data_IF_626778171415
#
_entry.id   IF_626778171415
#
_cell.length_a   1.000
_cell.length_b   1.000
_cell.length_c   1.000
_cell.angle_alpha   90.00
_cell.angle_beta   90.00
_cell.angle_gamma   90.00
#
_symmetry.space_group_name_H-M   'P 1'
#
loop_
_entity.id
_entity.type
_entity.pdbx_description
1 polymer ?
#
# COMPACT_ATOMS: atom_id res chain seq x y z
N UNK A 1 4.28 15.14 -27.23
CA UNK A 1 4.18 13.54 -26.62
C UNK A 1 2.96 13.10 -25.75
N UNK A 2 1.86 12.44 -26.21
CA UNK A 2 1.20 12.02 -25.08
C UNK A 2 2.11 11.34 -24.13
N UNK A 3 1.83 11.54 -22.89
CA UNK A 3 2.41 10.93 -21.98
C UNK A 3 0.86 10.02 -21.72
N UNK A 4 1.30 8.79 -21.73
CA UNK A 4 0.38 7.78 -21.42
C UNK A 4 0.23 7.15 -20.28
N UNK A 5 -0.27 8.05 -19.42
CA UNK A 5 -0.15 7.46 -17.42
C UNK A 5 -0.35 6.65 -17.37
N UNK A 6 0.64 5.74 -17.39
CA UNK A 6 0.75 4.30 -16.53
C UNK A 6 -0.13 4.49 -15.59
N UNK A 7 -1.37 3.59 -15.63
CA UNK A 7 -2.39 3.24 -14.07
C UNK A 7 -1.11 2.25 -13.06
N UNK A 8 -1.38 3.01 -12.06
CA UNK A 8 -0.49 2.47 -11.10
C UNK A 8 -1.03 0.45 -10.87
N UNK A 9 -0.28 -0.70 -10.82
CA UNK A 9 -0.25 -1.66 -10.54
C UNK A 9 -0.55 -2.01 -8.92
N UNK A 10 0.23 -1.15 -8.35
CA UNK A 10 0.37 -0.94 -6.64
C UNK A 10 0.58 0.47 -6.35
N UNK A 11 -0.12 0.59 -5.27
CA UNK A 11 -0.82 2.11 -4.59
C UNK A 11 -0.64 1.98 -3.09
N UNK A 12 0.66 2.65 -2.54
CA UNK A 12 0.83 2.71 -1.33
C UNK A 12 0.67 4.03 -0.36
N UNK A 13 0.30 3.90 0.78
CA UNK A 13 -0.22 4.93 1.66
C UNK A 13 1.05 4.82 2.92
N UNK A 14 1.99 5.63 3.20
CA UNK A 14 2.94 5.88 4.14
C UNK A 14 2.90 7.21 4.93
N UNK A 15 3.98 6.91 6.28
CA UNK A 15 4.04 8.54 7.03
C UNK A 15 4.86 9.22 6.74
N UNK A 16 4.66 10.41 6.55
CA UNK A 16 5.24 11.24 5.92
C UNK A 16 6.57 11.70 6.61
N UNK A 17 7.33 11.28 7.75
CA UNK A 17 8.11 11.45 8.39
C UNK A 17 9.30 9.92 8.49
N UNK A 18 8.49 9.03 7.81
CA UNK A 18 9.29 7.33 7.07
C UNK A 18 9.29 7.51 6.11
N UNK A 19 9.85 8.06 4.95
CA UNK A 19 10.16 8.04 3.98
C UNK A 19 10.46 6.69 3.19
N UNK A 20 11.78 6.17 3.96
CA UNK A 20 12.14 4.62 3.38
C UNK A 20 11.29 3.20 3.06
N UNK A 21 9.77 3.49 3.75
CA UNK A 21 9.00 2.73 3.05
C UNK A 21 8.56 2.69 1.90
N UNK A 22 8.25 4.05 1.49
CA UNK A 22 7.80 4.92 -0.42
C UNK A 22 9.52 4.38 -1.02
N UNK A 23 10.29 4.92 -0.08
CA UNK A 23 11.41 4.68 -1.49
C UNK A 23 11.69 2.81 -2.01
N UNK A 24 11.67 2.32 -0.57
CA UNK A 24 11.56 1.08 -1.10
C UNK A 24 10.81 0.38 -1.93
N UNK A 25 9.43 0.66 -1.75
CA UNK A 25 7.92 0.54 -2.84
C UNK A 25 8.58 0.82 -3.93
N UNK A 26 8.89 2.58 -4.04
CA UNK A 26 8.83 2.77 -5.82
C UNK A 26 10.21 2.08 -6.22
N UNK A 27 11.26 1.54 -5.62
CA UNK A 27 12.75 1.23 -5.93
C UNK A 27 11.95 -0.48 -6.52
N UNK A 28 10.46 -1.16 -6.13
CA UNK A 28 10.04 -2.41 -6.94
C UNK A 28 8.98 -1.98 -7.53
N UNK A 29 8.25 -1.08 -7.35
CA UNK A 29 6.90 -0.65 -8.60
C UNK A 29 7.46 -0.29 -9.71
N UNK A 30 8.56 1.03 -9.61
CA UNK A 30 9.15 1.82 -10.84
C UNK A 30 7.98 2.74 -11.04
N UNK A 31 8.21 2.73 -12.10
CA UNK A 31 6.35 3.73 -12.72
C UNK A 31 5.34 3.48 -13.09
N UNK A 32 5.01 2.30 -12.04
CA UNK A 32 3.96 1.31 -12.22
C UNK A 32 3.16 1.88 -10.38
N UNK A 33 3.85 2.19 -9.69
CA UNK A 33 3.86 2.49 -8.24
C UNK A 33 3.01 3.61 -8.30
N UNK A 34 2.52 3.68 -6.92
CA UNK A 34 1.81 5.16 -6.84
C UNK A 34 1.66 5.31 -5.19
N UNK A 35 2.49 6.99 -4.54
CA UNK A 35 2.94 7.07 -3.15
C UNK A 35 2.32 8.07 -2.24
N UNK A 36 1.46 8.13 -2.11
CA UNK A 36 0.79 8.57 -0.97
C UNK A 36 1.45 8.92 0.25
N UNK A 37 2.03 9.86 0.77
CA UNK A 37 2.88 10.21 2.26
C UNK A 37 1.81 11.20 2.32
N UNK A 38 0.92 10.29 3.55
CA UNK A 38 0.18 11.31 4.87
C UNK A 38 1.03 11.09 5.94
N UNK A 39 0.00 12.67 6.79
CA UNK A 39 0.09 12.60 8.11
C UNK A 39 -0.85 11.82 8.48
N UNK A 40 -1.05 11.39 10.08
CA UNK A 40 -1.86 10.93 10.76
C UNK A 40 -3.55 11.40 10.40
N UNK A 41 -3.89 12.69 10.82
CA UNK A 41 -5.17 13.38 10.27
C UNK A 41 -5.58 12.92 8.75
N UNK A 42 -4.81 13.04 7.78
CA UNK A 42 -5.43 13.10 6.40
C UNK A 42 -5.36 11.34 5.55
N UNK A 43 -4.65 10.48 6.17
CA UNK A 43 -4.36 8.77 5.98
C UNK A 43 -5.87 8.43 5.41
N UNK A 44 -6.80 8.27 6.33
CA UNK A 44 -8.03 7.64 6.21
C UNK A 44 -8.83 8.57 5.01
N UNK A 45 -8.95 9.82 5.42
CA UNK A 45 -9.92 10.35 3.84
C UNK A 45 -8.85 10.26 2.47
N UNK A 46 -7.53 10.16 2.22
CA UNK A 46 -6.81 9.72 1.41
C UNK A 46 -7.56 8.57 0.38
N UNK A 47 -7.29 7.20 1.95
CA UNK A 47 -7.63 6.10 1.29
C UNK A 47 -9.10 5.92 0.66
N UNK A 48 -9.64 6.36 1.56
CA UNK A 48 -10.79 6.23 0.70
C UNK A 48 -11.62 7.44 -0.44
N UNK A 49 -10.91 8.08 -1.08
CA UNK A 49 -10.87 9.04 -2.28
C UNK A 49 -10.63 8.31 -2.98
N UNK A 50 -9.08 7.84 -2.88
CA UNK A 50 -8.19 6.87 -3.85
C UNK A 50 -9.70 5.55 -4.30
N UNK A 51 -9.53 4.62 -3.79
CA UNK A 51 -10.73 3.29 -3.18
C UNK A 51 -12.02 3.88 -4.34
N UNK A 52 -12.73 5.34 -3.86
CA UNK A 52 -13.90 5.16 -4.22
C UNK A 52 -13.27 5.80 -6.14
N UNK A 53 -12.13 6.23 -6.12
CA UNK A 53 -11.77 6.60 -7.68
C UNK A 53 -11.42 5.60 -8.33
N UNK A 54 -10.43 4.25 -7.80
CA UNK A 54 -10.29 3.21 -8.69
C UNK A 54 -11.48 2.30 -8.96
N UNK A 55 -12.33 2.67 -7.80
CA UNK A 55 -13.99 1.55 -7.91
C UNK A 55 -14.85 2.08 -9.40
N UNK A 56 -14.79 3.90 -9.02
CA UNK A 56 -15.82 4.22 -9.91
C UNK A 56 -15.13 4.57 -10.59
N UNK A 57 -14.04 4.32 -11.89
CA UNK A 57 -13.45 4.84 -12.94
C UNK A 57 -12.77 3.51 -13.85
N UNK A 58 -12.26 2.88 -13.08
CA UNK A 58 -11.40 1.90 -13.60
C UNK A 58 -11.61 0.69 -13.01
N UNK A 59 -11.64 -0.70 -14.45
CA UNK A 59 -11.92 -2.17 -14.09
C UNK A 59 -10.26 -2.83 -13.07
N UNK A 60 -9.58 -1.89 -13.11
CA UNK A 60 -8.68 -2.10 -12.22
C UNK A 60 -8.19 -2.45 -11.08
N UNK A 61 -7.95 -3.32 -10.57
CA UNK A 61 -7.51 -3.18 -8.85
C UNK A 61 -6.14 -3.10 -8.36
N UNK A 62 -5.27 -2.12 -8.41
CA UNK A 62 -4.04 -1.95 -7.64
C UNK A 62 -3.97 -2.59 -6.37
N UNK A 63 -2.55 -3.14 -6.22
CA UNK A 63 -2.52 -3.79 -4.81
C UNK A 63 -2.42 -2.41 -3.66
N UNK A 64 -2.82 -2.55 -2.45
CA UNK A 64 -3.52 -1.13 -1.69
C UNK A 64 -2.10 -2.10 -0.59
N UNK A 65 -1.21 -0.97 -0.38
CA UNK A 65 -0.35 -1.45 0.73
C UNK A 65 -0.39 -0.40 1.38
N UNK A 66 -0.73 -0.16 3.09
CA UNK A 66 -0.70 0.70 3.84
C UNK A 66 0.48 0.47 4.95
N UNK A 67 1.43 1.32 5.20
CA UNK A 67 2.69 0.97 6.35
C UNK A 67 2.92 2.37 6.73
N UNK A 68 3.22 1.92 8.24
CA UNK A 68 3.97 2.74 9.53
C UNK A 68 2.68 3.70 9.92
N UNK A 69 1.45 3.84 9.13
CA UNK A 69 0.15 4.48 9.40
C UNK A 69 -1.37 3.49 9.96
N UNK A 70 -1.34 4.04 11.50
CA UNK A 70 -2.55 3.92 11.88
C UNK A 70 -3.85 4.12 11.24
N UNK A 71 -5.30 3.24 10.56
CA UNK A 71 -6.27 3.71 10.21
C UNK A 71 -7.57 3.36 10.95
N UNK A 72 -8.84 4.11 11.01
CA UNK A 72 -9.88 4.01 11.53
C UNK A 72 -10.48 2.96 11.53
N UNK A 73 -11.41 2.37 12.32
CA UNK A 73 -12.20 1.05 11.89
C UNK A 73 -13.08 1.31 10.70
N UNK A 74 -13.71 2.39 10.30
CA UNK A 74 -14.59 2.88 9.20
C UNK A 74 -13.80 2.33 7.83
N UNK A 75 -12.62 3.17 7.73
CA UNK A 75 -11.51 2.92 7.04
C UNK A 75 -11.00 1.82 6.44
N UNK A 76 -10.96 0.36 8.14
CA UNK A 76 -10.19 -1.37 7.58
C UNK A 76 -11.72 -1.93 7.21
N UNK A 77 -13.07 -0.93 7.57
CA UNK A 77 -13.88 -1.95 7.21
C UNK A 77 -14.39 -1.33 5.25
N UNK A 78 -13.32 -0.34 5.00
CA UNK A 78 -14.06 -0.08 3.51
C UNK A 78 -12.99 -1.17 2.89
N UNK A 79 -11.49 -0.85 3.24
CA UNK A 79 -10.33 -1.24 2.44
C UNK A 79 -10.75 -2.95 2.59
N UNK A 80 -11.27 -3.55 3.73
CA UNK A 80 -12.04 -4.91 3.52
C UNK A 80 -12.87 -5.11 2.12
N UNK A 81 -13.73 -4.26 2.17
CA UNK A 81 -14.61 -4.59 0.89
C UNK A 81 -14.16 -4.85 -0.29
N UNK A 82 -12.61 -3.89 -0.17
CA UNK A 82 -11.62 -3.76 -1.53
C UNK A 82 -11.80 -5.09 -2.05
N UNK A 83 -12.08 -4.88 -3.97
CA UNK A 83 -11.78 -6.67 -4.59
C UNK A 83 -10.27 -6.67 -5.15
N UNK A 84 -9.43 -6.36 -4.67
CA UNK A 84 -8.12 -6.81 -4.54
C UNK A 84 -7.18 -6.85 -3.32
N UNK A 85 -5.82 -7.34 -4.03
CA UNK A 85 -4.52 -7.31 -3.14
C UNK A 85 -4.78 -6.36 -1.73
N UNK A 86 -4.41 -6.34 -0.83
CA UNK A 86 -4.21 -5.54 0.18
C UNK A 86 -3.23 -6.15 0.97
N UNK A 87 -2.62 -4.99 2.07
CA UNK A 87 -1.85 -5.29 3.18
C UNK A 87 -1.75 -4.12 3.90
N UNK A 88 -1.78 -4.25 5.24
CA UNK A 88 -1.68 -3.00 5.99
C UNK A 88 0.09 -3.78 7.14
N UNK A 89 1.01 -3.14 7.12
CA UNK A 89 2.63 -3.13 7.14
C UNK A 89 3.04 -2.31 8.74
N UNK A 90 2.42 -2.62 9.95
CA UNK A 90 2.66 -1.50 11.12
C UNK A 90 3.39 -1.98 12.32
N UNK A 91 4.16 -1.11 12.99
CA UNK A 91 4.78 -1.25 14.37
C UNK A 91 3.73 -0.56 15.58
N UNK A 92 2.60 -0.22 15.22
CA UNK A 92 2.44 0.81 16.44
C UNK A 92 1.54 -0.25 17.01
N UNK A 93 1.43 -0.09 18.78
CA UNK A 93 0.52 -1.46 19.66
C UNK A 93 -0.84 -1.15 19.27
N UNK A 94 -1.07 0.26 19.25
CA UNK A 94 -2.39 0.88 19.28
C UNK A 94 -3.50 0.41 17.87
N UNK A 95 -2.66 -0.39 16.83
CA UNK A 95 -3.52 -0.61 15.97
C UNK A 95 -3.25 -2.21 15.57
N UNK A 96 -2.89 -2.41 16.67
CA UNK A 96 -3.26 -4.48 17.22
C UNK A 96 -4.33 -5.19 16.49
N UNK A 97 -5.96 -4.23 17.32
CA UNK A 97 -7.26 -4.65 16.61
C UNK A 97 -7.15 -4.67 15.61
N UNK A 98 -6.22 -4.35 14.23
CA UNK A 98 -6.96 -4.60 13.06
C UNK A 98 -6.62 -5.51 12.18
N UNK A 99 -5.15 -6.19 13.41
CA UNK A 99 -4.76 -7.73 12.58
C UNK A 99 -5.62 -8.47 13.55
N UNK A 100 -6.23 -8.10 14.69
CA UNK A 100 -7.26 -9.28 15.34
C UNK A 100 -8.37 -9.48 14.30
N UNK A 101 -8.87 -8.57 13.84
CA UNK A 101 -9.90 -8.56 12.86
C UNK A 101 -9.86 -8.78 11.71
N UNK A 102 -8.76 -8.49 11.00
CA UNK A 102 -8.51 -8.23 9.44
C UNK A 102 -7.18 -8.97 8.66
N UNK A 103 -7.21 -10.64 8.55
CA UNK A 103 -6.18 -11.08 7.97
C UNK A 103 -4.94 -10.53 6.95
N UNK A 104 -5.36 -9.22 6.24
CA UNK A 104 -4.68 -8.48 5.61
C UNK A 104 -3.63 -7.22 6.41
N UNK A 105 -3.69 -7.39 7.81
CA UNK A 105 -2.95 -6.31 8.70
C UNK A 105 -1.73 -7.39 9.65
N UNK A 106 -0.62 -6.68 9.30
CA UNK A 106 -0.10 -7.29 10.04
C UNK A 106 1.03 -6.14 11.06
N UNK A 107 0.99 -6.70 12.32
CA UNK A 107 1.33 -5.71 13.40
C UNK A 107 2.72 -6.01 14.02
N UNK A 108 3.66 -5.79 13.95
CA UNK A 108 4.74 -5.87 14.42
C UNK A 108 5.97 -5.25 14.93
N UNK A 109 5.74 -4.97 16.60
CA UNK A 109 6.17 -4.03 17.31
C UNK A 109 7.48 -4.18 17.40
N UNK A 110 8.43 -5.04 17.40
CA UNK A 110 9.88 -5.64 17.27
C UNK A 110 10.73 -5.21 15.92
N UNK A 111 9.94 -4.52 14.94
CA UNK A 111 10.06 -4.08 13.99
C UNK A 111 10.23 -2.72 13.24
N UNK A 112 10.48 -1.91 12.70
CA UNK A 112 10.48 -0.54 11.81
C UNK A 112 9.80 -0.95 11.00
N UNK A 113 8.18 0.35 10.42
CA UNK A 113 7.76 0.17 9.36
C UNK A 113 8.53 -0.12 8.05
N UNK A 114 9.68 0.33 7.72
CA UNK A 114 10.42 0.40 6.76
C UNK A 114 10.85 -0.93 7.07
N UNK A 115 11.46 -1.74 8.02
CA UNK A 115 12.21 -3.53 8.20
C UNK A 115 10.56 -4.38 7.51
N UNK A 116 9.59 -3.96 7.50
CA UNK A 116 8.49 -4.35 7.64
C UNK A 116 8.19 -5.16 5.89
N UNK A 117 8.24 -3.29 5.33
CA UNK A 117 7.94 -3.00 3.87
C UNK A 117 9.20 -4.16 3.40
N UNK A 118 10.55 -3.65 3.65
CA UNK A 118 11.41 -4.47 3.07
C UNK A 118 11.56 -6.45 3.21
N UNK A 119 10.84 -6.42 4.19
CA UNK A 119 10.43 -8.07 4.52
C UNK A 119 9.37 -8.91 3.59
N UNK A 120 8.53 -7.68 3.46
CA UNK A 120 7.53 -7.96 2.34
C UNK A 120 7.58 -7.76 1.16
N UNK A 121 8.13 -7.16 0.75
CA UNK A 121 9.02 -7.27 -0.82
C UNK A 121 9.84 -8.28 -1.34
N UNK A 122 10.76 -8.93 -0.17
CA UNK A 122 12.11 -9.69 -0.21
C UNK A 122 10.87 -11.15 -0.29
N UNK A 123 9.54 -10.86 0.12
CA UNK A 123 8.56 -12.23 0.11
C UNK A 123 8.06 -12.48 -0.94
N UNK A 124 8.13 -11.26 -1.38
CA UNK A 124 7.33 -12.03 -3.64
C UNK A 124 8.27 -12.43 -4.18
N UNK A 125 7.47 -13.74 -4.59
CA UNK A 125 8.85 -14.65 -5.83
C UNK A 125 9.09 -13.35 -6.74
N UNK A 126 10.57 -13.40 -6.96
CA UNK A 126 10.85 -12.51 -8.17
C UNK A 126 9.88 -13.18 -9.71
N UNK A 127 8.90 -13.65 -10.29
CA UNK A 127 8.55 -13.97 -10.98
C UNK A 127 7.51 -13.15 -10.90
N UNK A 128 7.15 -12.08 -10.03
CA UNK A 128 6.29 -10.82 -10.70
C UNK A 128 7.29 -9.66 -10.70
N UNK A 129 8.43 -9.85 -11.17
CA UNK A 129 9.35 -8.60 -11.40
C UNK A 129 9.84 -8.64 -12.92
N UNK A 130 9.14 -9.88 -13.68
CA UNK A 130 9.64 -10.18 -15.30
C UNK A 130 8.92 -9.63 -15.77
N UNK A 131 7.36 -9.30 -15.87
CA UNK A 131 6.07 -9.10 -16.55
C UNK A 131 6.32 -7.59 -17.40
N UNK A 132 7.64 -6.96 -17.06
CA UNK A 132 7.73 -5.37 -17.19
C UNK A 132 8.65 -5.59 -18.48
N UNK A 133 9.60 -6.21 -19.21
CA UNK A 133 10.55 -6.36 -19.87
C UNK A 133 10.43 -7.54 -20.96
N UNK A 134 9.53 -7.56 -21.86
CA UNK A 134 9.53 -8.28 -23.16
C UNK A 134 8.73 -7.75 -24.20
N UNK A 135 9.49 -6.34 -24.60
CA UNK A 135 9.00 -5.83 -26.04
C UNK A 135 10.70 -5.43 -26.63
N UNK A 136 11.34 -6.46 -26.74
CA UNK A 136 12.32 -6.11 -28.19
C UNK A 136 12.68 -7.98 -28.70
#
# INVERSE_FOLDING_TARGET
>A
MNTMKLRPIAIMFTHNHRIGCGILFQSVAGYGGEVYYCGYHHVDEKIVKVLDHIERRTNERPQIIISDLGIKLETAERIDRYIGEKILLDHHKTNRWIQEKYDWAIINEDASGTLLVYNYIKGIPVRYMHTLIQND
#
